data_IF_867363649106
#
_entry.id   IF_867363649106
#
_cell.length_a   1.000
_cell.length_b   1.000
_cell.length_c   1.000
_cell.angle_alpha   90.00
_cell.angle_beta   90.00
_cell.angle_gamma   90.00
#
_symmetry.space_group_name_H-M   'P 1'
#
loop_
_entity.id
_entity.type
_entity.pdbx_description
1 polymer ?
#
# COMPACT_ATOMS: atom_id res chain seq x y z
N UNK A 1 7.00 -7.81 22.62
CA UNK A 1 5.69 -8.32 21.85
C UNK A 1 6.63 -8.81 20.71
N UNK A 2 5.68 -10.14 20.50
CA UNK A 2 6.48 -10.47 18.66
C UNK A 2 5.30 -9.28 18.15
N UNK A 3 5.92 -8.67 17.11
CA UNK A 3 5.32 -8.02 16.23
C UNK A 3 5.51 -9.46 14.97
N UNK A 4 4.25 -9.80 15.16
CA UNK A 4 3.92 -10.46 14.06
C UNK A 4 3.88 -9.88 12.52
N UNK A 5 4.65 -9.84 11.82
CA UNK A 5 4.87 -9.75 10.46
C UNK A 5 3.48 -9.37 10.02
N UNK A 6 2.92 -8.58 9.94
CA UNK A 6 1.50 -9.47 8.90
C UNK A 6 1.61 -8.64 8.08
N UNK A 7 1.82 -9.93 7.22
CA UNK A 7 2.21 -9.95 5.56
C UNK A 7 0.84 -9.11 4.76
N UNK A 8 1.16 -8.35 4.17
CA UNK A 8 0.31 -6.99 3.60
C UNK A 8 -0.25 -7.76 2.54
N UNK A 9 -2.16 -7.36 2.15
CA UNK A 9 -2.58 -8.23 1.49
C UNK A 9 -3.09 -7.17 0.90
N UNK A 10 -4.04 -7.08 -0.33
CA UNK A 10 -4.77 -6.09 -1.22
C UNK A 10 -5.60 -5.40 -0.41
N UNK A 11 -6.50 -5.91 1.04
CA UNK A 11 -7.38 -5.40 1.43
C UNK A 11 -6.94 -4.88 2.49
N UNK A 12 -5.06 -4.75 3.20
CA UNK A 12 -4.77 -3.48 4.00
C UNK A 12 -4.95 -2.30 3.36
N UNK A 13 -4.98 -1.21 4.53
CA UNK A 13 -5.35 0.11 4.71
C UNK A 13 -4.31 0.70 4.42
N UNK A 14 -3.86 1.52 3.26
CA UNK A 14 -2.96 1.84 2.31
C UNK A 14 -2.16 3.14 3.32
N UNK A 15 -3.08 3.18 4.34
CA UNK A 15 -1.70 4.28 5.75
C UNK A 15 -1.70 3.31 6.51
N UNK A 16 -2.07 2.35 7.03
CA UNK A 16 -1.67 1.71 8.27
C UNK A 16 -0.35 0.31 7.23
N UNK A 17 -0.25 0.47 6.20
CA UNK A 17 0.87 -0.24 5.21
C UNK A 17 1.94 0.89 5.22
N UNK A 18 2.17 2.23 5.06
CA UNK A 18 2.95 3.10 5.19
C UNK A 18 3.87 3.14 6.19
N UNK A 19 2.62 3.24 7.16
CA UNK A 19 3.22 3.37 8.69
C UNK A 19 3.98 1.83 9.35
N UNK A 20 3.90 1.07 8.62
CA UNK A 20 4.37 -0.40 9.42
C UNK A 20 5.20 -1.11 8.62
N UNK A 21 5.07 -0.41 7.19
CA UNK A 21 6.00 -0.99 6.26
C UNK A 21 7.18 0.11 5.67
N UNK A 22 8.66 0.17 6.20
CA UNK A 22 9.47 1.31 5.62
C UNK A 22 9.84 0.73 3.93
N UNK A 23 9.81 1.88 3.50
CA UNK A 23 9.84 1.82 1.45
C UNK A 23 8.16 1.50 1.05
N UNK A 24 7.07 1.31 2.00
CA UNK A 24 6.14 1.36 1.27
C UNK A 24 5.26 2.40 0.51
N UNK A 25 5.84 3.78 1.39
CA UNK A 25 5.70 4.93 0.82
C UNK A 25 5.70 4.89 -0.82
N UNK A 26 7.11 4.42 -1.08
CA UNK A 26 7.60 4.60 -2.41
C UNK A 26 6.96 3.94 -3.23
N UNK A 27 6.88 2.52 -2.92
CA UNK A 27 6.34 1.61 -3.74
C UNK A 27 4.43 2.21 -4.37
N UNK A 28 3.83 3.05 -3.29
CA UNK A 28 2.59 2.91 -3.26
C UNK A 28 2.58 4.60 -4.35
N UNK A 29 3.61 5.41 -4.15
CA UNK A 29 3.83 6.81 -4.61
C UNK A 29 4.14 6.09 -6.53
N UNK A 30 5.24 4.90 -6.97
CA UNK A 30 4.96 4.75 -7.83
C UNK A 30 3.86 3.97 -8.84
N UNK A 31 3.35 3.70 -7.85
CA UNK A 31 1.84 3.08 -8.88
C UNK A 31 0.60 4.17 -8.48
N UNK A 32 0.38 4.90 -7.45
CA UNK A 32 -0.64 4.81 -7.28
C UNK A 32 -0.41 6.60 -8.28
N UNK A 33 0.76 7.47 -8.01
CA UNK A 33 1.07 8.36 -8.60
C UNK A 33 1.72 9.68 -7.63
N UNK A 34 2.38 10.52 -7.26
CA UNK A 34 2.54 11.41 -6.55
C UNK A 34 1.31 12.35 -5.82
N UNK A 35 0.14 12.44 -6.21
CA UNK A 35 -1.18 12.98 -6.55
C UNK A 35 -1.70 12.06 -5.70
N UNK A 36 -1.76 10.68 -5.53
CA UNK A 36 -1.98 9.64 -4.26
C UNK A 36 -2.29 10.31 -3.02
N UNK A 37 -1.14 10.70 -2.27
CA UNK A 37 -1.10 11.69 -0.93
C UNK A 37 -2.42 12.65 -0.67
N UNK A 38 -2.67 13.30 -1.96
CA UNK A 38 -3.26 14.78 -1.64
C UNK A 38 -4.72 14.42 -1.56
N UNK A 39 -5.16 12.87 -1.85
CA UNK A 39 -6.46 12.34 -2.08
C UNK A 39 -6.46 12.09 -0.54
N UNK A 40 -7.63 12.97 0.23
CA UNK A 40 -8.26 12.91 2.15
C UNK A 40 -8.40 10.99 1.98
N UNK A 41 -8.44 10.35 0.77
CA UNK A 41 -9.43 9.20 1.43
C UNK A 41 -7.71 7.97 1.65
N UNK A 42 -6.99 8.42 0.94
CA UNK A 42 -5.65 7.73 0.79
C UNK A 42 -5.27 7.13 2.36
N UNK A 43 -5.92 7.61 3.30
CA UNK A 43 -5.37 6.94 4.58
C UNK A 43 -6.36 6.22 5.27
N UNK A 44 -7.13 5.88 4.39
CA UNK A 44 -8.92 4.82 4.40
C UNK A 44 -8.75 3.98 3.57
N UNK A 45 -8.24 4.37 2.68
CA UNK A 45 -8.31 3.33 1.24
C UNK A 45 -7.60 2.32 1.41
N UNK A 46 -8.18 0.72 0.57
CA UNK A 46 -7.55 -0.68 0.95
C UNK A 46 -6.89 -0.38 -0.52
N UNK A 47 -5.58 -1.17 -0.77
CA UNK A 47 -4.88 -0.86 -2.20
C UNK A 47 -5.35 -1.56 -3.03
N UNK A 48 -6.87 -2.31 -2.93
CA UNK A 48 -7.13 -2.55 -3.67
C UNK A 48 -8.20 -2.03 -4.32
N UNK A 49 -8.76 -0.76 -3.40
CA UNK A 49 -9.52 0.07 -4.04
C UNK A 49 -8.96 1.79 -4.63
N UNK A 50 -7.63 1.45 -4.11
CA UNK A 50 -7.08 2.72 -4.63
C UNK A 50 -6.47 2.24 -6.37
N UNK A 51 -5.92 0.94 -6.06
CA UNK A 51 -5.67 0.20 -7.87
C UNK A 51 -6.73 0.07 -8.16
N UNK A 52 -7.72 -0.08 -7.98
CA UNK A 52 -9.44 -0.19 -9.10
C UNK A 52 -9.68 1.44 -9.34
N UNK A 53 -9.44 2.31 -8.87
CA UNK A 53 -9.59 3.69 -8.83
C UNK A 53 -8.91 4.31 -9.95
N UNK A 54 -7.32 3.61 -10.14
CA UNK A 54 -6.09 4.21 -10.61
C UNK A 54 -6.29 2.39 -11.90
N UNK A 55 -6.97 2.06 -12.25
CA UNK A 55 -7.09 0.89 -13.08
C UNK A 55 -5.65 0.11 -12.84
N UNK A 56 -5.44 0.13 -11.89
CA UNK A 56 -4.03 -1.35 -11.66
C UNK A 56 -4.37 -2.56 -10.84
N UNK A 57 -2.93 -3.44 -10.88
CA UNK A 57 -3.27 -4.53 -10.37
C UNK A 57 -2.88 -4.42 -9.19
N UNK A 58 -3.85 -4.64 -7.59
CA UNK A 58 -3.63 -4.45 -6.59
C UNK A 58 -2.27 -5.96 -6.06
N UNK A 59 -2.73 -6.99 -6.50
CA UNK A 59 -1.31 -7.96 -6.71
C UNK A 59 -0.50 -7.36 -6.93
N UNK A 60 0.22 -7.04 -7.66
CA UNK A 60 1.48 -6.27 -8.21
C UNK A 60 2.09 -5.37 -7.12
N UNK A 61 1.02 -4.29 -6.31
CA UNK A 61 1.62 -3.13 -5.46
C UNK A 61 1.81 -4.04 -4.21
N UNK A 62 1.20 -5.32 -4.03
CA UNK A 62 1.31 -6.18 -2.45
C UNK A 62 2.46 -6.50 -2.30
N UNK A 63 2.72 -7.22 -3.64
CA UNK A 63 3.95 -8.13 -3.81
C UNK A 63 5.26 -7.18 -3.81
N UNK A 64 5.20 -6.23 -4.33
CA UNK A 64 6.47 -4.63 -4.36
C UNK A 64 6.70 -4.56 -3.01
N UNK A 65 5.61 -4.58 -2.38
CA UNK A 65 5.47 -4.10 -0.82
C UNK A 65 5.84 -4.89 0.15
N UNK A 66 5.73 -6.50 -0.05
CA UNK A 66 5.84 -7.82 0.66
C UNK A 66 7.60 -7.91 0.08
N UNK A 67 7.78 -7.31 -0.51
CA UNK A 67 9.64 -8.00 -1.29
C UNK A 67 10.34 -6.72 -0.15
N UNK A 68 9.94 -6.35 0.09
CA UNK A 68 10.56 -4.44 1.27
C UNK A 68 10.70 -5.56 2.26
N UNK A 69 10.29 -6.52 2.49
CA UNK A 69 9.92 -7.01 4.24
C UNK A 69 11.12 -8.39 3.93
N UNK A 70 11.56 -8.53 2.82
CA UNK A 70 12.75 -9.95 2.38
C UNK A 70 14.20 -9.48 2.80
#
# INVERSE_FOLDING_TARGET
MIVEKKKVTKDSMIGDVIKTVPGAREVIAKYFGNGCFTCPGINVESISFGSMMHNLDPQKVVDEINALEG
#
